data_IF_563144913742
#
_entry.id   IF_563144913742
#
_cell.length_a   1.000
_cell.length_b   1.000
_cell.length_c   1.000
_cell.angle_alpha   90.00
_cell.angle_beta   90.00
_cell.angle_gamma   90.00
#
_symmetry.space_group_name_H-M   'P 1'
#
loop_
_entity.id
_entity.type
_entity.pdbx_description
1 polymer ?
#
# COMPACT_ATOMS: atom_id res chain seq x y z
N UNK A 1 23.14 59.32 6.00
CA UNK A 1 21.55 59.59 5.97
C UNK A 1 21.44 59.19 4.93
N UNK A 2 20.19 59.53 4.82
CA UNK A 2 18.82 58.61 3.72
C UNK A 2 18.83 59.56 2.60
N UNK A 3 18.73 58.66 1.24
CA UNK A 3 17.38 58.55 1.00
C UNK A 3 17.38 58.11 -0.60
N UNK A 4 16.06 56.77 -0.19
CA UNK A 4 14.87 56.22 -1.94
C UNK A 4 15.19 55.47 -2.98
N UNK A 5 14.85 54.78 -2.94
CA UNK A 5 14.41 54.10 -4.02
C UNK A 5 13.95 55.25 -4.98
N UNK A 6 12.81 54.34 -6.20
CA UNK A 6 12.77 52.80 -6.81
C UNK A 6 12.47 52.82 -7.96
N UNK A 7 12.41 51.26 -8.74
CA UNK A 7 12.00 50.89 -9.22
C UNK A 7 12.44 49.43 -9.62
N UNK A 8 11.70 48.59 -8.87
CA UNK A 8 11.00 47.32 -9.67
C UNK A 8 11.43 47.37 -11.00
N UNK A 9 12.65 46.11 -11.36
CA UNK A 9 12.80 45.50 -12.66
C UNK A 9 11.99 44.06 -12.47
N UNK A 10 11.04 43.96 -12.12
CA UNK A 10 9.88 42.93 -12.66
C UNK A 10 10.36 42.67 -13.74
N UNK A 11 10.89 41.51 -13.66
CA UNK A 11 11.02 40.69 -15.01
C UNK A 11 9.61 39.55 -15.07
N UNK A 12 8.55 40.44 -15.51
CA UNK A 12 7.37 40.00 -15.92
C UNK A 12 7.99 38.74 -17.26
N UNK A 13 7.87 37.56 -16.25
CA UNK A 13 7.79 36.14 -16.82
C UNK A 13 6.48 36.19 -17.78
N UNK A 14 7.53 36.27 -18.77
CA UNK A 14 6.28 36.15 -20.42
C UNK A 14 5.18 35.17 -20.21
N UNK A 15 4.05 35.14 -19.48
CA UNK A 15 2.70 34.96 -19.98
C UNK A 15 2.39 33.71 -20.60
N UNK A 16 3.20 32.88 -19.99
CA UNK A 16 3.38 31.50 -20.75
C UNK A 16 3.88 30.05 -19.90
N UNK A 17 3.25 30.34 -19.14
CA UNK A 17 2.90 29.21 -18.15
C UNK A 17 1.09 28.75 -18.05
N UNK A 18 1.25 28.61 -19.55
CA UNK A 18 -0.23 27.79 -19.64
C UNK A 18 0.55 26.03 -18.58
N UNK A 19 -0.23 26.19 -17.79
CA UNK A 19 -0.73 25.10 -17.13
C UNK A 19 -1.22 23.86 -17.82
N UNK A 20 0.45 23.20 -17.88
CA UNK A 20 -0.19 21.95 -18.88
C UNK A 20 -0.87 21.23 -17.89
N UNK A 21 -2.34 21.24 -18.35
CA UNK A 21 -2.86 19.90 -17.54
C UNK A 21 -2.83 18.95 -18.38
N UNK A 22 -2.04 17.58 -17.17
CA UNK A 22 -2.47 16.46 -17.85
C UNK A 22 -3.15 15.62 -18.75
N UNK A 23 -3.63 15.54 -19.58
CA UNK A 23 -4.69 14.94 -20.34
C UNK A 23 -4.67 13.78 -19.89
N UNK A 24 -5.89 13.81 -19.53
CA UNK A 24 -6.94 12.55 -19.04
C UNK A 24 -6.54 11.08 -19.95
N UNK A 25 -5.90 10.37 -18.79
CA UNK A 25 -5.92 8.96 -19.65
C UNK A 25 -7.10 8.57 -20.97
N UNK A 26 -5.90 8.44 -22.30
CA UNK A 26 -7.29 7.42 -23.27
C UNK A 26 -8.10 6.49 -22.29
N UNK A 27 -9.42 6.39 -23.23
CA UNK A 27 -9.92 4.77 -22.50
C UNK A 27 -9.46 3.83 -23.05
N UNK A 28 -8.58 3.87 -24.05
CA UNK A 28 -7.46 2.50 -24.01
C UNK A 28 -6.80 2.30 -22.80
N UNK A 29 -6.35 3.69 -22.16
CA UNK A 29 -5.02 3.27 -21.01
C UNK A 29 -6.04 3.23 -19.93
N UNK A 30 -7.46 3.38 -20.03
CA UNK A 30 -8.10 3.46 -18.41
C UNK A 30 -8.48 2.11 -18.89
N UNK A 31 -9.41 1.34 -20.10
CA UNK A 31 -9.19 -0.35 -20.29
C UNK A 31 -8.04 -1.04 -19.71
N UNK A 32 -6.86 -0.54 -20.49
CA UNK A 32 -5.72 -1.62 -20.14
C UNK A 32 -5.57 -2.03 -18.78
N UNK A 33 -5.62 -0.73 -17.71
CA UNK A 33 -5.38 -0.32 -16.48
C UNK A 33 -6.51 -1.08 -15.42
N UNK A 34 -7.49 -1.13 -15.96
CA UNK A 34 -8.81 -2.16 -15.66
C UNK A 34 -8.40 -3.19 -15.79
N UNK A 35 -8.19 -3.90 -16.92
CA UNK A 35 -7.81 -5.72 -17.45
C UNK A 35 -6.46 -5.99 -16.72
N UNK A 36 -5.63 -4.83 -16.49
CA UNK A 36 -4.28 -5.13 -15.46
C UNK A 36 -4.84 -5.76 -14.17
N UNK A 37 -5.47 -4.43 -13.37
CA UNK A 37 -6.16 -4.81 -12.37
C UNK A 37 -6.90 -5.73 -12.02
N UNK A 38 -7.77 -6.48 -12.91
CA UNK A 38 -8.63 -7.64 -12.85
C UNK A 38 -7.70 -8.88 -12.70
N UNK A 39 -7.20 -8.71 -13.75
CA UNK A 39 -5.79 -10.28 -14.11
C UNK A 39 -5.35 -10.36 -12.76
N UNK A 40 -4.77 -8.89 -12.17
CA UNK A 40 -4.18 -8.71 -10.52
C UNK A 40 -4.95 -9.56 -9.74
N UNK A 41 -6.90 -9.30 -9.60
CA UNK A 41 -7.13 -9.25 -8.81
C UNK A 41 -7.37 -11.07 -8.57
N UNK A 42 -7.96 -11.55 -10.09
CA UNK A 42 -7.90 -13.03 -10.57
C UNK A 42 -6.40 -13.80 -9.90
N UNK A 43 -5.44 -13.58 -10.38
CA UNK A 43 -4.20 -13.99 -9.84
C UNK A 43 -3.96 -14.33 -8.27
N UNK A 44 -3.83 -13.23 -7.54
CA UNK A 44 -4.25 -13.01 -6.13
C UNK A 44 -5.37 -13.90 -5.54
N UNK A 45 -6.17 -14.40 -6.17
CA UNK A 45 -7.31 -15.06 -5.54
C UNK A 45 -6.80 -15.68 -4.54
N UNK A 46 -6.32 -16.89 -4.93
CA UNK A 46 -6.06 -17.85 -3.86
C UNK A 46 -5.97 -17.78 -2.52
N UNK A 47 -5.07 -16.10 -2.51
CA UNK A 47 -4.31 -15.65 -1.22
C UNK A 47 -5.39 -15.02 -0.62
N UNK A 48 -6.42 -14.24 -1.51
CA UNK A 48 -7.57 -13.36 -1.05
C UNK A 48 -8.45 -14.30 -0.54
N UNK A 49 -8.74 -15.60 -0.72
CA UNK A 49 -9.71 -16.61 -0.08
C UNK A 49 -8.98 -16.77 1.30
N UNK A 50 -7.70 -17.13 1.18
CA UNK A 50 -7.50 -17.45 2.14
C UNK A 50 -7.45 -15.87 3.44
N UNK A 51 -7.06 -14.95 2.89
CA UNK A 51 -7.65 -13.73 4.06
C UNK A 51 -8.73 -13.69 4.22
N UNK A 52 -9.60 -13.90 3.22
CA UNK A 52 -11.04 -14.04 3.65
C UNK A 52 -11.36 -14.84 4.80
N UNK A 53 -10.80 -15.82 4.55
CA UNK A 53 -11.37 -16.85 5.51
C UNK A 53 -10.38 -16.45 6.85
N UNK A 54 -9.37 -15.95 7.10
CA UNK A 54 -8.72 -15.70 8.34
C UNK A 54 -9.61 -13.65 8.91
N UNK A 55 -10.16 -13.22 7.88
CA UNK A 55 -10.92 -12.32 8.30
C UNK A 55 -12.51 -11.82 8.48
N UNK A 56 -13.12 -13.18 7.93
CA UNK A 56 -14.83 -13.42 8.37
C UNK A 56 -14.90 -13.44 10.06
N UNK A 57 -14.18 -13.96 10.47
CA UNK A 57 -14.21 -13.81 12.03
C UNK A 57 -14.48 -12.33 12.77
N UNK A 58 -13.72 -11.52 12.22
CA UNK A 58 -13.88 -10.21 12.66
C UNK A 58 -14.94 -9.78 12.56
N UNK A 59 -15.44 -10.08 11.43
CA UNK A 59 -16.68 -9.51 11.07
C UNK A 59 -17.76 -9.90 12.15
N UNK A 60 -17.91 -11.18 12.59
CA UNK A 60 -18.76 -12.25 13.23
C UNK A 60 -18.84 -11.23 14.90
N UNK A 61 -17.41 -11.03 14.93
CA UNK A 61 -17.36 -10.44 16.28
C UNK A 61 -17.24 -8.56 16.35
N UNK A 62 -18.37 -8.24 15.83
CA UNK A 62 -18.91 -6.53 15.71
C UNK A 62 -17.23 -5.58 14.85
N UNK A 63 -16.60 -6.41 14.43
CA UNK A 63 -15.56 -5.66 13.08
C UNK A 63 -16.11 -5.27 12.01
N UNK A 64 -15.62 -3.97 11.29
CA UNK A 64 -15.32 -2.95 9.91
C UNK A 64 -15.56 -3.73 8.75
N UNK A 65 -15.99 -3.57 7.72
CA UNK A 65 -15.13 -3.69 6.42
C UNK A 65 -15.32 -2.45 5.74
N UNK A 66 -14.35 -1.94 5.31
CA UNK A 66 -14.06 -0.67 3.97
C UNK A 66 -13.13 -0.93 3.02
N UNK A 67 -14.42 -0.96 1.96
CA UNK A 67 -13.30 -1.11 0.43
C UNK A 67 -12.28 0.35 0.85
N UNK A 68 -11.14 0.04 0.36
CA UNK A 68 -10.04 0.96 0.31
C UNK A 68 -10.07 0.70 -1.34
N UNK A 69 -10.17 2.22 -1.94
CA UNK A 69 -9.93 2.91 -3.26
C UNK A 69 -8.69 2.60 -3.80
N UNK A 70 -7.71 2.13 -4.61
CA UNK A 70 -6.49 1.99 -4.67
C UNK A 70 -6.38 2.02 -6.18
N UNK A 71 -4.70 1.91 -6.85
CA UNK A 71 -4.44 1.76 -7.88
C UNK A 71 -5.24 -0.02 -8.39
N UNK A 72 -4.45 -0.81 -6.92
CA UNK A 72 -4.99 -1.84 -6.19
C UNK A 72 -5.74 -2.02 -5.37
N UNK A 73 -7.17 -2.51 -5.51
CA UNK A 73 -8.07 -2.19 -4.59
C UNK A 73 -8.14 -3.46 -3.03
N UNK A 74 -8.57 -2.83 -1.81
CA UNK A 74 -8.33 -3.96 -1.11
C UNK A 74 -9.73 -3.82 -0.02
N UNK A 75 -10.10 -4.92 0.80
CA UNK A 75 -10.76 -4.50 1.99
C UNK A 75 -10.21 -4.95 2.92
N UNK A 76 -10.51 -3.55 3.81
CA UNK A 76 -9.80 -3.39 5.08
C UNK A 76 -10.71 -3.82 6.11
N UNK A 77 -9.86 -4.64 7.08
CA UNK A 77 -11.15 -5.27 7.83
C UNK A 77 -10.21 -4.84 9.54
N UNK A 78 -11.16 -4.00 10.56
CA UNK A 78 -10.93 -3.87 11.53
C UNK A 78 -11.82 -4.07 12.49
N UNK A 79 -11.69 -4.27 14.04
CA UNK A 79 -12.28 -4.90 15.20
C UNK A 79 -11.21 -5.32 15.94
N UNK A 80 -12.29 -5.37 17.14
CA UNK A 80 -11.60 -6.20 18.78
C UNK A 80 -11.07 -7.53 18.24
N UNK A 81 -11.59 -8.72 17.52
CA UNK A 81 -10.79 -9.66 17.12
C UNK A 81 -9.14 -9.04 16.09
N UNK A 82 -9.53 -8.14 15.46
CA UNK A 82 -8.13 -8.14 14.46
C UNK A 82 -7.17 -7.47 15.64
N UNK A 83 -7.60 -6.38 16.05
CA UNK A 83 -6.68 -5.77 17.31
C UNK A 83 -6.13 -7.23 18.49
N UNK A 84 -6.75 -8.10 18.57
CA UNK A 84 -6.75 -9.22 19.66
C UNK A 84 -5.51 -10.13 18.61
N UNK A 85 -5.85 -10.53 17.41
CA UNK A 85 -4.81 -11.43 16.56
C UNK A 85 -3.63 -10.42 16.23
N UNK A 86 -3.83 -9.55 15.96
CA UNK A 86 -2.31 -8.65 15.85
C UNK A 86 -1.29 -8.41 16.74
N UNK A 87 -2.16 -8.29 17.88
CA UNK A 87 -1.00 -7.91 19.12
C UNK A 87 -0.27 -9.40 19.40
N UNK A 88 -0.85 -10.50 19.19
CA UNK A 88 -0.27 -11.94 19.06
C UNK A 88 -0.18 -12.75 18.12
N UNK A 89 -0.15 -11.79 17.26
CA UNK A 89 0.86 -12.80 15.94
C UNK A 89 2.07 -13.35 16.30
N UNK A 90 2.19 -14.67 15.49
CA UNK A 90 3.28 -15.40 16.32
C UNK A 90 4.69 -15.28 15.54
N UNK A 91 4.49 -14.00 14.89
CA UNK A 91 5.85 -13.29 14.29
C UNK A 91 5.81 -11.95 15.07
N UNK A 92 5.38 -11.41 16.51
CA UNK A 92 5.54 -10.57 17.38
C UNK A 92 4.25 -9.26 16.71
N UNK A 93 4.23 -8.49 17.73
CA UNK A 93 3.13 -7.65 17.41
C UNK A 93 2.95 -6.79 16.32
N UNK A 94 1.69 -6.38 15.55
CA UNK A 94 2.10 -5.89 14.12
C UNK A 94 0.44 -5.03 14.21
N UNK A 95 1.13 -3.93 13.50
CA UNK A 95 -0.78 -2.84 13.36
C UNK A 95 -1.77 -2.78 12.18
N UNK A 96 -0.76 -3.96 11.13
CA UNK A 96 -1.56 -4.48 10.19
C UNK A 96 -1.14 -5.73 9.17
N UNK A 97 -1.96 -6.80 8.42
CA UNK A 97 -1.29 -7.30 7.44
C UNK A 97 -1.93 -7.46 6.05
N UNK A 98 -1.46 -7.42 5.13
CA UNK A 98 -1.91 -7.93 4.05
C UNK A 98 -2.20 -9.36 3.48
N UNK A 99 -2.79 -9.69 2.95
CA UNK A 99 -2.86 -11.36 2.64
C UNK A 99 -4.16 -11.32 1.56
N UNK A 100 -3.20 -10.98 0.21
CA UNK A 100 -3.56 -10.68 -1.28
C UNK A 100 -4.92 -9.68 -1.16
N UNK A 101 -5.89 -9.15 -1.59
CA UNK A 101 -6.79 -8.29 -1.35
C UNK A 101 -7.28 -7.70 -0.25
N UNK A 102 -6.80 -8.50 0.89
CA UNK A 102 -7.14 -8.52 2.30
C UNK A 102 -6.43 -7.78 3.05
N UNK A 103 -6.84 -7.03 3.92
CA UNK A 103 -5.96 -6.01 5.02
C UNK A 103 -6.85 -6.25 6.30
N UNK A 104 -5.82 -7.17 7.21
CA UNK A 104 -6.34 -6.68 8.10
C UNK A 104 -5.70 -5.56 9.40
N UNK A 105 -6.29 -4.78 9.70
CA UNK A 105 -6.01 -3.77 10.33
C UNK A 105 -6.60 -3.56 12.16
N UNK A 106 -5.48 -3.11 12.96
CA UNK A 106 -5.96 -2.39 14.43
C UNK A 106 -6.36 -1.41 14.33
N UNK A 107 -7.46 -1.33 14.83
CA UNK A 107 -8.07 0.20 15.04
C UNK A 107 -7.57 1.50 15.18
N UNK A 108 -6.86 1.48 16.62
CA UNK A 108 -5.68 2.71 17.33
C UNK A 108 -4.94 2.49 16.57
N UNK A 109 -3.89 1.81 15.79
CA UNK A 109 -2.80 2.24 15.93
C UNK A 109 -2.36 2.17 13.97
N UNK A 110 -3.95 1.87 12.90
CA UNK A 110 -4.03 2.50 11.76
C UNK A 110 -3.93 3.79 11.11
N UNK A 111 -2.43 4.24 10.38
CA UNK A 111 -2.50 5.37 10.07
C UNK A 111 -2.20 5.34 8.58
N UNK A 112 -2.38 6.15 7.76
CA UNK A 112 -2.17 6.16 6.18
C UNK A 112 -1.07 6.12 5.85
N UNK A 113 0.45 5.74 6.87
CA UNK A 113 1.29 5.50 6.78
C UNK A 113 1.48 4.17 6.26
N UNK A 114 0.95 3.12 7.40
CA UNK A 114 0.75 2.13 7.61
C UNK A 114 0.12 1.55 6.81
N UNK A 115 -1.04 2.10 6.37
CA UNK A 115 -2.24 1.78 5.17
C UNK A 115 -1.52 1.58 3.82
N UNK A 116 -0.58 2.72 3.86
CA UNK A 116 0.14 3.06 2.35
C UNK A 116 1.21 1.76 2.27
N UNK A 117 1.70 1.23 3.47
CA UNK A 117 2.50 -0.24 3.55
C UNK A 117 2.14 -1.17 2.69
N UNK A 118 1.10 -1.39 3.45
CA UNK A 118 -0.32 -2.75 3.53
C UNK A 118 -0.50 -3.11 2.29
N UNK A 119 -0.99 -1.68 2.08
CA UNK A 119 -1.63 -1.48 0.28
C UNK A 119 -0.32 -1.71 -0.80
N UNK A 120 1.48 -1.83 -0.29
CA UNK A 120 2.13 -2.20 -1.41
C UNK A 120 2.09 -3.76 -1.10
N UNK A 121 1.89 -4.39 -0.33
CA UNK A 121 1.72 -5.68 -0.24
C UNK A 121 0.64 -6.22 -1.20
N UNK A 122 -0.54 -5.88 -0.70
CA UNK A 122 -1.75 -5.95 -1.69
C UNK A 122 -1.62 -5.79 -3.00
N UNK A 123 -0.39 -4.98 -3.90
CA UNK A 123 0.21 -4.93 -4.79
C UNK A 123 1.01 -6.12 -5.68
N UNK A 124 2.13 -6.42 -4.36
CA UNK A 124 3.11 -7.50 -4.84
C UNK A 124 2.04 -8.93 -4.67
N UNK A 125 1.21 -8.95 -4.35
CA UNK A 125 0.31 -10.33 -4.00
C UNK A 125 -0.37 -9.96 -5.71
N UNK A 126 -0.90 -8.87 -5.71
CA UNK A 126 -1.60 -9.10 -7.08
C UNK A 126 -0.58 -9.38 -8.66
N UNK A 127 0.86 -8.92 -8.70
CA UNK A 127 1.54 -9.44 -9.02
C UNK A 127 2.32 -10.51 -9.11
N UNK A 128 2.42 -11.10 -7.83
CA UNK A 128 3.11 -12.50 -8.07
C UNK A 128 1.99 -13.70 -7.18
N UNK A 129 1.21 -13.34 -7.10
CA UNK A 129 -0.01 -14.23 -7.00
C UNK A 129 -0.02 -15.14 -6.22
N UNK A 130 -0.08 -16.34 -6.04
CA UNK A 130 0.16 -17.37 -4.89
C UNK A 130 1.64 -17.94 -4.89
N UNK A 131 2.75 -17.35 -5.20
CA UNK A 131 3.89 -17.33 -5.27
C UNK A 131 4.74 -16.35 -4.14
N UNK A 132 3.70 -15.29 -4.41
CA UNK A 132 4.05 -14.17 -3.48
C UNK A 132 4.55 -14.53 -1.96
N UNK A 133 3.75 -15.48 -0.89
CA UNK A 133 4.24 -15.81 0.44
C UNK A 133 5.82 -16.49 0.55
N UNK A 134 6.19 -17.10 -0.33
CA UNK A 134 7.72 -18.16 -0.72
C UNK A 134 8.32 -17.20 -1.30
N UNK A 135 8.51 -16.53 -2.40
CA UNK A 135 9.29 -15.17 -2.51
C UNK A 135 9.41 -14.39 -1.47
N UNK A 136 8.29 -14.12 -0.53
CA UNK A 136 8.97 -12.86 0.32
C UNK A 136 9.88 -13.47 1.60
N UNK A 137 9.19 -15.27 2.18
CA UNK A 137 10.05 -15.63 2.84
C UNK A 137 11.47 -16.10 2.18
N UNK A 138 11.24 -16.29 0.94
CA UNK A 138 12.92 -16.52 0.36
C UNK A 138 13.57 -15.26 0.27
N UNK A 139 13.22 -14.51 0.37
CA UNK A 139 13.81 -12.99 0.55
C UNK A 139 14.40 -12.42 1.97
N UNK A 140 13.55 -12.87 2.89
CA UNK A 140 13.87 -12.85 4.27
C UNK A 140 14.99 -13.77 4.32
N UNK A 141 14.73 -15.27 3.96
CA UNK A 141 16.16 -15.60 4.08
C UNK A 141 17.30 -16.11 3.03
N UNK A 142 16.93 -15.16 2.41
CA UNK A 142 18.52 -14.81 1.81
C UNK A 142 19.13 -13.84 2.56
N UNK A 143 18.11 -12.66 3.18
CA UNK A 143 18.61 -11.31 4.16
C UNK A 143 19.62 -11.93 5.60
N UNK A 144 18.85 -13.20 6.27
CA UNK A 144 19.14 -13.98 7.10
C UNK A 144 20.74 -14.13 6.47
N UNK A 145 20.64 -15.28 5.49
CA UNK A 145 21.95 -15.98 5.36
C UNK A 145 23.10 -14.75 5.33
N UNK A 146 22.44 -13.80 5.19
CA UNK A 146 23.59 -12.91 4.76
C UNK A 146 24.03 -12.00 6.07
N UNK A 147 23.73 -12.02 7.56
CA UNK A 147 23.56 -11.63 8.93
C UNK A 147 22.89 -10.51 8.75
N UNK A 148 21.97 -10.13 7.95
CA UNK A 148 21.44 -9.15 7.71
C UNK A 148 19.77 -9.59 8.22
N UNK A 149 19.10 -8.30 9.09
CA UNK A 149 17.87 -7.97 9.46
C UNK A 149 16.94 -9.01 8.57
N UNK A 150 16.28 -9.72 8.40
CA UNK A 150 14.94 -10.14 7.73
C UNK A 150 13.60 -10.23 7.50
N UNK A 151 13.32 -8.34 8.41
CA UNK A 151 12.38 -7.42 8.09
C UNK A 151 13.00 -6.77 7.07
N UNK A 152 13.90 -5.71 7.90
CA UNK A 152 14.46 -4.80 7.49
C UNK A 152 15.14 -4.36 5.85
N UNK A 153 15.68 -5.99 5.78
CA UNK A 153 16.24 -6.20 4.37
C UNK A 153 15.99 -7.06 3.08
N UNK A 154 14.87 -7.75 3.69
CA UNK A 154 13.83 -7.92 2.61
C UNK A 154 13.20 -6.73 1.43
N UNK A 155 13.61 -7.38 0.22
CA UNK A 155 13.59 -6.18 -1.07
C UNK A 155 11.94 -5.97 -0.84
N UNK A 156 10.84 -6.64 -0.49
CA UNK A 156 9.47 -6.88 -0.65
C UNK A 156 8.56 -5.51 0.72
N UNK A 157 9.58 -5.70 1.40
CA UNK A 157 9.30 -4.77 2.85
C UNK A 157 10.44 -3.68 2.72
N UNK A 158 11.82 -3.08 1.74
CA UNK A 158 12.06 -1.90 1.53
C UNK A 158 10.99 -1.14 0.58
N UNK A 159 10.37 -2.00 -0.98
CA UNK A 159 9.50 -1.55 -1.85
C UNK A 159 8.10 -0.79 -1.02
N UNK A 160 7.88 -2.21 -0.07
CA UNK A 160 6.18 -1.49 0.68
C UNK A 160 6.96 0.43 1.63
N UNK A 161 8.26 -0.06 2.36
CA UNK A 161 8.38 1.40 3.00
C UNK A 161 9.14 2.42 2.21
N UNK A 162 9.51 2.14 0.99
CA UNK A 162 9.53 3.26 -0.08
C UNK A 162 8.49 3.98 -0.57
N UNK A 163 7.32 2.89 -0.83
CA UNK A 163 5.73 3.51 -1.17
C UNK A 163 5.13 4.58 -0.03
N UNK A 164 5.65 4.43 0.98
CA UNK A 164 4.92 5.44 2.45
C UNK A 164 5.68 6.86 1.93
N UNK A 165 7.01 6.94 1.45
CA UNK A 165 7.41 8.53 1.30
C UNK A 165 6.73 8.90 -0.17
N UNK A 166 5.77 8.34 -1.30
CA UNK A 166 5.62 9.16 -2.20
C UNK A 166 4.39 9.51 -2.23
N UNK A 167 3.95 9.36 -0.90
CA UNK A 167 2.22 10.22 -0.92
C UNK A 167 2.20 11.31 0.67
N UNK A 168 3.15 12.06 0.87
CA UNK A 168 3.18 13.24 1.86
C UNK A 168 2.69 14.39 0.79
#
# INVERSE_FOLDING_TARGET
>A
MNHTGPRDAFMLDDGNDFIVMPQPPSLLQRAARAVAMLLGIVWALPLTLFGMLMALPVLCRRGEVRLVRSRTPALLFSGPLADYLLERHPFGAMSAMAIGHVVIAERRSLTARILTHELAHVRQAACWGPLFPFLYLGASAWALLRGEDAYWNNVFEIEARKAERHRT
#
